data_IF_908192942190
#
_entry.id   IF_908192942190
#
_cell.length_a   1.000
_cell.length_b   1.000
_cell.length_c   1.000
_cell.angle_alpha   90.00
_cell.angle_beta   90.00
_cell.angle_gamma   90.00
#
_symmetry.space_group_name_H-M   'P 1'
#
loop_
_entity.id
_entity.type
_entity.pdbx_description
1 polymer ?
#
# COMPACT_ATOMS: atom_id res chain seq x y z
N UNK A 1 12.28 6.70 -9.44
CA UNK A 1 11.50 6.19 -8.90
C UNK A 1 10.60 4.67 -9.04
N UNK A 2 10.26 4.33 -8.71
CA UNK A 2 10.22 2.77 -8.49
C UNK A 2 9.11 1.81 -7.57
N UNK A 3 7.88 1.92 -8.08
CA UNK A 3 6.50 1.54 -7.30
C UNK A 3 5.92 0.35 -8.06
N UNK A 4 6.14 -1.06 -7.34
CA UNK A 4 6.05 -2.07 -8.07
C UNK A 4 4.36 -2.86 -8.07
N UNK A 5 3.85 -3.35 -8.74
CA UNK A 5 2.68 -4.40 -8.51
C UNK A 5 2.24 -4.23 -7.38
N UNK A 6 3.21 -4.83 -6.03
CA UNK A 6 2.72 -5.15 -5.12
C UNK A 6 2.05 -4.53 -4.32
N UNK A 7 2.82 -2.97 -4.07
CA UNK A 7 2.26 -1.61 -3.42
C UNK A 7 0.84 -1.47 -4.41
N UNK A 8 0.95 -1.17 -5.41
CA UNK A 8 -0.49 -1.39 -6.20
C UNK A 8 -1.35 -1.89 -5.96
N UNK A 9 -1.70 -2.97 -6.18
CA UNK A 9 -2.01 -3.95 -6.16
C UNK A 9 -2.74 -4.19 -4.61
N UNK A 10 -2.00 -4.51 -3.63
CA UNK A 10 -2.41 -3.81 -2.25
C UNK A 10 -3.34 -2.78 -1.85
N UNK A 11 -3.01 -1.98 -2.29
CA UNK A 11 -3.54 -0.66 -2.70
C UNK A 11 -5.29 -0.55 -2.88
N UNK A 12 -5.06 -1.06 -4.80
CA UNK A 12 -6.66 -1.61 -5.32
C UNK A 12 -7.50 -2.37 -4.21
N UNK A 13 -6.60 -3.66 -3.76
CA UNK A 13 -7.51 -4.66 -3.05
C UNK A 13 -7.95 -4.10 -1.54
N UNK A 14 -7.69 -3.36 -1.06
CA UNK A 14 -7.79 -2.88 0.14
C UNK A 14 -8.61 -1.32 -0.30
N UNK A 15 -8.98 -0.79 -1.20
CA UNK A 15 -9.65 0.45 -1.91
C UNK A 15 -11.19 -0.87 -2.01
N UNK A 16 -10.72 -2.08 -2.43
CA UNK A 16 -12.05 -2.83 -2.76
C UNK A 16 -12.78 -3.44 -1.86
N UNK A 17 -12.18 -3.94 -0.60
CA UNK A 17 -12.17 -4.32 0.42
C UNK A 17 -13.14 -3.10 1.08
N UNK A 18 -12.74 -2.18 1.41
CA UNK A 18 -13.25 -0.93 2.25
C UNK A 18 -14.48 -0.49 1.61
N UNK A 19 -14.38 -0.32 0.83
CA UNK A 19 -16.17 -0.14 -0.15
C UNK A 19 -17.47 -0.81 0.33
N UNK A 20 -17.04 -2.31 1.01
CA UNK A 20 -17.33 -3.18 1.92
C UNK A 20 -17.37 -3.25 3.16
N UNK A 21 -16.78 -2.65 3.79
CA UNK A 21 -16.85 -2.61 5.29
C UNK A 21 -17.92 -2.30 6.00
N UNK A 22 -18.17 -2.89 7.45
CA UNK A 22 -19.39 -3.10 8.07
C UNK A 22 -20.66 -3.44 7.46
N UNK A 23 -20.08 -4.07 6.33
CA UNK A 23 -21.41 -5.00 5.34
C UNK A 23 -21.43 -6.77 5.43
N UNK A 24 -20.10 -7.00 4.92
CA UNK A 24 -20.42 -8.29 5.08
C UNK A 24 -18.61 -8.28 4.40
N UNK A 25 -18.24 -9.67 5.16
CA UNK A 25 -16.64 -10.24 4.54
C UNK A 25 -16.59 -10.35 3.41
N UNK A 26 -15.79 -9.95 3.05
CA UNK A 26 -14.86 -9.63 1.67
C UNK A 26 -14.01 -10.88 1.12
N UNK A 27 -14.46 -12.16 0.02
CA UNK A 27 -13.55 -12.97 -0.35
C UNK A 27 -12.92 -12.85 -1.30
N UNK A 28 -11.29 -13.14 -1.05
CA UNK A 28 -10.08 -12.60 -1.95
C UNK A 28 -10.83 -12.80 -3.65
N UNK A 29 -11.32 -14.08 -3.70
CA UNK A 29 -11.63 -14.52 -5.15
C UNK A 29 -13.08 -13.52 -5.38
N UNK A 30 -13.65 -12.97 -4.91
CA UNK A 30 -14.85 -11.78 -4.97
C UNK A 30 -13.47 -10.48 -5.80
N UNK A 31 -12.58 -10.35 -4.94
CA UNK A 31 -11.58 -9.17 -5.01
C UNK A 31 -10.94 -9.79 -6.22
N UNK A 32 -10.83 -10.42 -6.44
CA UNK A 32 -9.78 -11.26 -7.69
C UNK A 32 -10.66 -10.86 -8.79
N UNK A 33 -11.98 -10.94 -8.60
CA UNK A 33 -13.12 -11.05 -10.00
C UNK A 33 -13.36 -9.82 -10.56
N UNK A 34 -13.13 -8.72 -9.30
CA UNK A 34 -13.56 -7.29 -9.75
C UNK A 34 -12.46 -6.64 -10.31
N UNK A 35 -11.40 -6.80 -9.51
CA UNK A 35 -10.36 -5.75 -9.84
C UNK A 35 -9.10 -6.42 -10.84
N UNK A 36 -9.06 -7.96 -11.38
CA UNK A 36 -8.44 -8.50 -12.37
C UNK A 36 -6.85 -9.03 -11.65
N UNK A 37 -6.96 -9.05 -10.38
CA UNK A 37 -5.15 -9.84 -10.17
C UNK A 37 -5.20 -11.63 -9.25
N UNK A 38 -4.34 -11.74 -9.63
CA UNK A 38 -4.70 -13.28 -9.87
C UNK A 38 -4.78 -13.48 -8.24
N UNK A 39 -5.37 -14.59 -7.77
CA UNK A 39 -5.98 -15.06 -6.63
C UNK A 39 -4.74 -15.41 -5.75
N UNK A 40 -3.67 -16.08 -6.01
CA UNK A 40 -2.73 -16.35 -5.51
C UNK A 40 -1.66 -15.20 -5.01
N UNK A 41 -1.66 -14.45 -5.92
CA UNK A 41 -1.14 -13.19 -5.56
C UNK A 41 -1.34 -12.12 -4.36
N UNK A 42 -3.47 -12.16 -4.65
CA UNK A 42 -3.95 -11.45 -3.43
C UNK A 42 -3.99 -12.05 -1.62
N UNK A 43 -3.40 -13.23 -2.06
CA UNK A 43 -3.55 -14.31 -0.48
C UNK A 43 -2.27 -14.03 -0.01
N UNK A 44 -0.97 -13.81 -0.99
CA UNK A 44 0.36 -13.32 -0.25
C UNK A 44 0.18 -11.98 -0.07
N UNK A 45 -0.06 -11.37 -0.81
CA UNK A 45 -0.56 -9.83 -0.32
C UNK A 45 -1.57 -9.93 1.05
N UNK A 46 -2.45 -10.10 1.09
CA UNK A 46 -3.73 -10.51 2.48
C UNK A 46 -2.92 -11.32 3.81
N UNK A 47 -1.96 -12.31 3.06
CA UNK A 47 -1.23 -12.72 4.23
C UNK A 47 -0.16 -11.74 4.96
N UNK A 48 0.35 -11.22 4.18
CA UNK A 48 1.75 -9.68 4.84
C UNK A 48 0.54 -8.47 5.32
N UNK A 49 -0.48 -8.58 4.68
CA UNK A 49 -1.48 -7.05 5.53
C UNK A 49 -2.29 -7.88 7.01
N UNK A 50 -2.47 -9.42 6.92
CA UNK A 50 -2.88 -9.91 8.21
C UNK A 50 -2.03 -9.53 9.43
N UNK A 51 -0.23 -10.11 9.18
CA UNK A 51 0.70 -10.30 9.89
C UNK A 51 0.91 -8.48 10.62
N UNK A 52 0.42 -7.59 10.14
CA UNK A 52 0.66 -6.40 10.45
C UNK A 52 -0.60 -6.03 10.81
N UNK A 53 -1.65 -6.70 10.98
CA UNK A 53 -2.84 -6.49 11.62
C UNK A 53 -3.84 -5.21 11.03
N UNK A 54 -3.80 -4.89 9.55
CA UNK A 54 -4.70 -4.25 9.02
C UNK A 54 -5.92 -4.71 8.30
N UNK A 55 -5.49 -6.15 8.61
CA UNK A 55 -7.00 -7.13 7.87
C UNK A 55 -7.06 -8.63 8.96
N UNK A 56 -7.95 -8.97 9.26
CA UNK A 56 -8.52 -9.85 9.82
C UNK A 56 -9.27 -10.85 8.76
N UNK A 57 -9.23 -12.01 8.97
CA UNK A 57 -9.53 -13.26 8.30
C UNK A 57 -11.08 -13.37 9.01
N UNK A 58 -12.01 -14.20 8.36
CA UNK A 58 -13.19 -14.56 9.04
C UNK A 58 -13.66 -15.54 8.48
N UNK A 59 -13.57 -16.59 9.35
CA UNK A 59 -13.78 -18.17 8.61
C UNK A 59 -15.15 -18.32 8.20
N UNK A 60 -15.79 -19.08 7.58
CA UNK A 60 -17.17 -19.61 7.22
C UNK A 60 -17.20 -19.85 5.87
N UNK A 61 -18.61 -20.18 5.02
CA UNK A 61 -19.21 -20.06 3.65
C UNK A 61 -19.45 -18.85 3.27
N UNK A 62 -19.85 -18.09 4.55
CA UNK A 62 -19.79 -16.35 3.43
C UNK A 62 -18.35 -15.77 4.63
N UNK A 63 -17.21 -16.19 4.81
CA UNK A 63 -16.38 -15.37 5.50
C UNK A 63 -15.04 -15.14 4.04
N UNK A 64 -14.57 -14.31 5.02
CA UNK A 64 -13.53 -14.10 3.32
C UNK A 64 -12.14 -12.77 4.59
N UNK A 65 -12.20 -11.51 3.91
CA UNK A 65 -11.63 -10.32 4.99
C UNK A 65 -12.55 -9.18 5.14
N UNK A 66 -11.96 -8.80 6.59
CA UNK A 66 -12.87 -7.83 6.84
C UNK A 66 -11.25 -6.37 7.68
N UNK A 67 -11.46 -5.02 7.35
CA UNK A 67 -10.82 -4.09 8.17
C UNK A 67 -10.46 -4.96 9.52
N UNK A 68 -8.96 -4.13 9.94
CA UNK A 68 -8.77 -4.68 11.43
C UNK A 68 -8.74 -3.31 11.99
N UNK A 69 -8.91 -1.87 11.22
CA UNK A 69 -8.85 -0.96 11.45
C UNK A 69 -9.82 -0.25 10.72
N UNK A 70 -10.23 1.57 11.35
CA UNK A 70 -10.89 2.19 10.89
C UNK A 70 -10.21 2.49 9.24
N UNK A 71 -10.28 2.82 8.27
CA UNK A 71 -10.13 3.27 7.00
C UNK A 71 -9.71 4.68 6.82
N UNK A 72 -10.10 5.29 7.94
CA UNK A 72 -9.29 6.68 8.06
C UNK A 72 -7.67 6.57 8.95
N UNK A 73 -7.78 5.44 9.75
CA UNK A 73 -6.59 5.23 10.23
C UNK A 73 -5.71 4.53 9.32
N UNK A 74 -5.80 3.91 8.88
CA UNK A 74 -5.01 3.52 7.56
C UNK A 74 -4.44 3.96 6.54
N UNK A 75 -3.10 4.44 6.11
CA UNK A 75 -2.51 5.31 5.88
C UNK A 75 -1.86 4.24 4.28
N UNK A 76 -1.54 5.26 3.38
CA UNK A 76 -0.46 4.32 2.36
C UNK A 76 0.76 3.90 2.82
N UNK A 77 1.86 4.84 3.62
CA UNK A 77 3.05 4.39 4.23
C UNK A 77 2.48 3.11 5.08
N UNK A 78 1.44 2.77 5.81
CA UNK A 78 0.79 1.34 6.48
C UNK A 78 1.24 0.56 5.35
N UNK A 79 0.27 0.48 4.46
CA UNK A 79 -0.11 -0.63 3.38
C UNK A 79 1.40 -1.13 2.77
N UNK A 80 2.21 -0.03 2.26
CA UNK A 80 3.57 -0.35 1.46
C UNK A 80 4.61 -0.73 2.75
N UNK A 81 4.43 -0.37 3.75
CA UNK A 81 5.48 -1.37 5.15
C UNK A 81 4.84 -2.70 5.20
N UNK A 82 3.53 -3.10 5.09
CA UNK A 82 2.78 -4.02 5.38
C UNK A 82 3.29 -4.95 4.30
N UNK A 83 3.21 -4.84 3.05
CA UNK A 83 3.89 -5.54 1.83
C UNK A 83 4.74 -5.60 1.34
N UNK A 84 6.28 -4.77 2.12
CA UNK A 84 7.69 -4.51 2.05
C UNK A 84 7.47 -3.68 0.79
N UNK A 85 7.13 -2.99 0.09
CA UNK A 85 6.69 -2.34 -0.38
C UNK A 85 7.75 -0.67 0.07
N UNK A 86 8.93 -0.43 -0.91
CA UNK A 86 9.76 0.85 -0.26
C UNK A 86 10.01 1.78 -1.87
N UNK A 87 9.08 2.87 -1.75
CA UNK A 87 9.07 3.81 -3.05
C UNK A 87 10.35 4.61 -2.76
N UNK A 88 11.17 4.63 -3.36
CA UNK A 88 12.79 5.43 -3.76
C UNK A 88 12.59 5.80 -4.92
N UNK A 89 13.28 7.31 -4.84
CA UNK A 89 13.38 8.56 -5.88
C UNK A 89 14.91 7.77 -6.70
N UNK A 90 15.63 7.57 -6.00
CA UNK A 90 16.95 6.71 -6.46
C UNK A 90 17.52 5.67 -6.20
N UNK A 91 18.19 5.07 -6.48
CA UNK A 91 18.95 3.82 -6.08
C UNK A 91 20.00 3.67 -4.92
N UNK A 92 20.47 4.49 -5.12
CA UNK A 92 21.51 5.12 -4.16
C UNK A 92 21.18 4.62 -2.59
N UNK A 93 22.35 4.32 -1.77
CA UNK A 93 21.70 3.90 -0.26
C UNK A 93 22.49 5.61 0.62
N UNK A 94 21.06 5.98 0.91
CA UNK A 94 21.36 7.47 1.41
C UNK A 94 22.33 7.01 3.14
N UNK A 95 22.40 6.27 3.29
CA UNK A 95 23.10 5.09 4.84
C UNK A 95 24.91 4.74 4.75
N UNK A 96 24.78 4.74 3.12
CA UNK A 96 26.11 4.31 2.47
C UNK A 96 27.31 5.08 2.96
N UNK A 97 28.17 4.31 3.55
CA UNK A 97 29.46 5.15 4.16
C UNK A 97 30.32 5.33 2.30
N UNK A 98 29.29 5.20 1.43
CA UNK A 98 30.38 5.12 0.17
C UNK A 98 29.81 6.09 -0.71
N UNK A 99 28.58 6.67 -0.25
CA UNK A 99 28.20 8.31 -0.52
C UNK A 99 27.45 7.54 -2.06
N UNK A 100 26.74 8.88 -3.00
CA UNK A 100 25.91 8.73 -3.90
C UNK A 100 26.55 7.58 -5.01
N UNK A 101 27.70 7.54 -5.58
CA UNK A 101 28.51 7.07 -6.51
C UNK A 101 29.49 6.11 -5.90
N UNK A 102 29.74 5.86 -4.75
CA UNK A 102 30.16 4.73 -4.24
C UNK A 102 31.77 5.61 -4.00
N UNK A 103 31.66 7.07 -4.06
CA UNK A 103 32.62 7.91 -3.58
C UNK A 103 32.36 8.77 -2.51
N UNK A 104 32.27 8.17 -1.31
CA UNK A 104 31.90 9.39 0.12
C UNK A 104 31.91 10.40 -0.44
N UNK A 105 30.73 10.87 -1.47
CA UNK A 105 30.75 12.58 -1.79
C UNK A 105 29.92 12.14 -1.97
N UNK A 106 28.55 13.15 -1.63
CA UNK A 106 27.04 13.14 -2.56
C UNK A 106 26.75 13.98 -3.11
N UNK A 107 26.50 13.60 -4.70
CA UNK A 107 26.40 13.32 -6.02
C UNK A 107 25.84 15.01 -5.85
N UNK A 108 26.00 15.90 -6.71
CA UNK A 108 25.31 17.49 -7.34
C UNK A 108 23.71 17.56 -7.10
N UNK A 109 23.03 16.46 -6.94
CA UNK A 109 21.96 16.78 -6.95
C UNK A 109 20.76 15.71 -5.95
N UNK A 110 22.04 15.33 -4.59
CA UNK A 110 21.64 14.54 -3.49
C UNK A 110 20.14 15.79 -2.64
N UNK A 111 20.52 16.65 -2.67
CA UNK A 111 19.51 17.34 -1.91
C UNK A 111 18.52 17.31 -2.66
N UNK A 112 18.17 17.56 -4.08
CA UNK A 112 16.56 17.38 -4.75
C UNK A 112 16.11 15.94 -4.39
N UNK A 113 16.68 15.01 -4.74
CA UNK A 113 16.13 14.01 -4.55
C UNK A 113 15.62 13.57 -3.21
N UNK A 114 16.42 13.73 -2.17
CA UNK A 114 16.37 13.80 -0.84
C UNK A 114 14.85 14.47 -0.27
N UNK A 115 14.67 15.82 -0.64
CA UNK A 115 13.75 16.41 -0.97
C UNK A 115 12.17 16.07 -1.78
N UNK A 116 12.44 15.42 -2.59
CA UNK A 116 11.39 14.62 -3.65
C UNK A 116 10.86 13.31 -3.07
N UNK A 117 12.02 12.83 -2.32
CA UNK A 117 11.47 11.33 -1.27
C UNK A 117 10.50 12.13 0.01
N UNK A 118 10.96 12.77 0.58
CA UNK A 118 10.33 13.23 1.51
C UNK A 118 8.75 13.54 1.25
N UNK A 119 8.41 14.59 0.60
CA UNK A 119 7.44 14.77 -0.07
C UNK A 119 6.52 13.77 -0.71
N UNK A 120 7.09 12.58 -0.91
CA UNK A 120 6.15 11.46 -1.05
C UNK A 120 6.01 10.84 0.12
N UNK A 121 6.66 10.84 0.72
CA UNK A 121 6.81 10.25 1.81
C UNK A 121 5.60 10.48 2.83
N UNK A 122 5.75 12.07 3.04
CA UNK A 122 4.69 13.12 3.71
C UNK A 122 3.26 12.77 2.63
N UNK A 123 3.07 12.90 1.73
CA UNK A 123 2.64 12.53 0.95
C UNK A 123 1.32 11.16 1.44
N UNK A 124 2.20 9.65 1.33
CA UNK A 124 1.97 8.69 2.20
C UNK A 124 1.16 8.42 3.36
N UNK A 125 1.99 9.23 4.27
CA UNK A 125 1.76 9.33 5.84
C UNK A 125 0.45 10.42 5.69
N UNK A 126 -0.26 11.11 5.12
CA UNK A 126 -1.19 11.65 4.81
C UNK A 126 -2.53 11.00 4.36
N UNK A 127 -2.46 10.41 3.31
CA UNK A 127 -3.36 9.93 2.70
C UNK A 127 -4.11 8.20 2.96
N UNK A 128 -5.08 8.67 3.20
CA UNK A 128 -5.80 7.61 4.05
C UNK A 128 -6.63 6.60 3.44
N UNK A 129 -6.81 5.38 3.18
CA UNK A 129 -7.84 4.16 2.68
C UNK A 129 -9.00 4.91 2.43
N UNK A 130 -9.58 5.39 3.70
CA UNK A 130 -10.93 6.42 3.70
C UNK A 130 -10.97 7.60 2.46
N UNK A 131 -10.01 8.33 2.55
CA UNK A 131 -9.38 9.08 1.53
C UNK A 131 -10.36 8.51 -0.36
N UNK A 132 -9.05 7.39 -0.19
CA UNK A 132 -9.51 6.82 -1.53
C UNK A 132 -10.29 6.47 -1.97
N UNK A 133 -11.26 5.79 -0.97
CA UNK A 133 -12.77 5.31 -1.15
C UNK A 133 -13.63 6.57 -1.40
N UNK A 134 -13.82 7.62 -0.69
CA UNK A 134 -14.36 8.67 -0.82
C UNK A 134 -13.97 9.28 -2.42
N UNK A 135 -12.74 9.24 -3.40
CA UNK A 135 -12.26 9.64 -4.25
C UNK A 135 -13.37 8.95 -5.43
N UNK A 136 -13.08 7.49 -5.59
CA UNK A 136 -14.04 6.48 -6.03
C UNK A 136 -15.30 6.85 -6.34
N UNK A 137 -16.13 6.73 -5.18
CA UNK A 137 -17.49 7.67 -4.87
C UNK A 137 -17.68 8.61 -5.64
N UNK A 138 -17.12 9.52 -5.69
CA UNK A 138 -17.29 11.28 -6.51
C UNK A 138 -16.92 10.75 -7.98
N UNK A 139 -16.17 10.11 -8.24
CA UNK A 139 -15.96 10.06 -9.95
C UNK A 139 -16.79 9.15 -10.83
N UNK A 140 -17.52 8.73 -9.94
CA UNK A 140 -18.35 7.37 -10.41
C UNK A 140 -19.98 8.45 -10.83
N UNK A 141 -20.06 9.34 -10.58
CA UNK A 141 -21.28 10.17 -10.80
C UNK A 141 -20.92 11.46 -11.44
#
# INVERSE_FOLDING_TARGET
MKLTSKGRYAVMALVDLARFDNINPVSLRDISLRQGISLNYLEQIFSKLRKKEIVQSVRGTQGGYVLNKKAREIKLNNIFDAVDEKVKTVQCNKESKKGCNGKSTKCLTHNLWDELENHINNFFEKKSLEDLVKDNIERRI
#
